data_IF_814377734286
#
_entry.id   IF_814377734286
#
_cell.length_a   1.000
_cell.length_b   1.000
_cell.length_c   1.000
_cell.angle_alpha   90.00
_cell.angle_beta   90.00
_cell.angle_gamma   90.00
#
_symmetry.space_group_name_H-M   'P 1'
#
loop_
_entity.id
_entity.type
_entity.pdbx_description
1 polymer ?
#
# COMPACT_ATOMS: atom_id res chain seq x y z
N UNK A 1 30.06 -4.16 -81.51
CA UNK A 1 28.75 -4.76 -80.68
C UNK A 1 28.42 -4.27 -79.19
N UNK A 2 27.23 -3.40 -79.31
CA UNK A 2 27.12 -3.38 -77.61
C UNK A 2 28.14 -2.56 -76.51
N UNK A 3 27.92 -1.26 -76.11
CA UNK A 3 28.69 -0.82 -75.05
C UNK A 3 26.78 -1.29 -73.82
N UNK A 4 27.34 -1.34 -72.84
CA UNK A 4 26.41 -1.58 -71.54
C UNK A 4 26.87 -1.13 -70.30
N UNK A 5 26.66 0.41 -69.94
CA UNK A 5 26.86 0.74 -68.45
C UNK A 5 25.05 0.22 -67.65
N UNK A 6 26.04 -0.70 -66.67
CA UNK A 6 25.12 -0.88 -65.26
C UNK A 6 25.40 0.39 -64.82
N UNK A 7 24.08 1.21 -64.11
CA UNK A 7 24.37 2.43 -62.93
C UNK A 7 23.81 1.59 -61.63
N UNK A 8 24.48 1.77 -60.96
CA UNK A 8 24.00 1.63 -59.34
C UNK A 8 23.42 2.46 -58.80
N UNK A 9 22.23 2.34 -58.85
CA UNK A 9 21.26 3.11 -58.09
C UNK A 9 21.72 2.90 -56.74
N UNK A 10 21.97 3.60 -55.69
CA UNK A 10 21.55 3.86 -54.15
C UNK A 10 20.64 3.97 -53.47
N UNK A 11 20.01 3.86 -52.82
CA UNK A 11 18.15 3.85 -52.35
C UNK A 11 18.88 4.76 -51.13
N UNK A 12 19.01 5.69 -50.57
CA UNK A 12 18.86 6.37 -49.12
C UNK A 12 17.99 5.95 -48.84
N UNK A 13 18.09 5.26 -47.95
CA UNK A 13 16.55 5.32 -46.76
C UNK A 13 16.43 6.38 -45.40
N UNK A 14 15.84 7.41 -46.28
CA UNK A 14 15.47 8.25 -45.00
C UNK A 14 14.78 7.84 -43.59
N UNK A 15 14.93 8.57 -42.27
CA UNK A 15 14.47 8.66 -40.72
C UNK A 15 13.09 8.17 -40.72
N UNK A 16 12.17 7.46 -41.05
CA UNK A 16 10.49 6.94 -40.50
C UNK A 16 10.69 8.18 -39.37
N UNK A 17 10.53 9.08 -39.16
CA UNK A 17 9.84 9.56 -37.87
C UNK A 17 8.64 9.40 -37.05
N UNK A 18 8.30 7.91 -37.30
CA UNK A 18 6.96 7.61 -36.11
C UNK A 18 6.45 8.59 -35.28
N UNK A 19 5.75 9.45 -35.98
CA UNK A 19 5.24 10.34 -34.71
C UNK A 19 3.83 9.97 -34.67
N UNK A 20 4.09 9.65 -33.12
CA UNK A 20 3.37 8.36 -32.24
C UNK A 20 1.84 8.65 -32.52
N UNK A 21 0.86 8.09 -32.94
CA UNK A 21 -0.34 7.90 -32.18
C UNK A 21 -0.85 8.78 -30.59
N UNK A 22 0.02 8.20 -30.10
CA UNK A 22 -0.08 8.38 -28.50
C UNK A 22 0.27 9.82 -28.19
N UNK A 23 0.96 10.43 -29.12
CA UNK A 23 1.71 12.31 -28.81
C UNK A 23 -0.35 13.14 -29.75
N UNK A 24 -0.74 12.72 -30.12
CA UNK A 24 -1.88 12.92 -30.76
C UNK A 24 -3.34 13.18 -29.06
N UNK A 25 -3.18 11.91 -28.98
CA UNK A 25 -4.05 11.50 -27.55
C UNK A 25 -3.69 11.89 -26.21
N UNK A 26 -2.23 12.05 -25.87
CA UNK A 26 -2.05 13.05 -24.34
C UNK A 26 -1.06 14.08 -25.18
N UNK A 27 -1.08 14.59 -26.05
CA UNK A 27 -0.03 15.61 -25.99
C UNK A 27 -1.05 17.01 -26.53
N UNK A 28 -2.56 16.68 -26.76
CA UNK A 28 -2.59 18.18 -26.34
C UNK A 28 -3.22 18.47 -24.97
N UNK A 29 -2.93 18.06 -23.94
CA UNK A 29 -3.23 18.33 -22.78
C UNK A 29 -2.42 19.41 -22.03
N UNK A 30 -0.75 19.33 -22.54
CA UNK A 30 0.24 19.83 -22.43
C UNK A 30 0.31 21.39 -22.82
N UNK A 31 -0.33 21.72 -24.04
CA UNK A 31 -0.49 22.40 -25.13
C UNK A 31 -1.52 23.99 -24.53
N UNK A 32 -2.60 23.49 -23.43
CA UNK A 32 -3.46 24.09 -22.77
C UNK A 32 -2.63 24.13 -21.59
N UNK A 33 -1.70 24.43 -20.88
CA UNK A 33 -1.10 24.70 -19.98
C UNK A 33 -0.24 25.53 -19.50
N UNK A 34 0.39 25.59 -21.00
CA UNK A 34 1.50 27.34 -21.14
C UNK A 34 1.00 27.76 -21.97
N UNK A 35 -0.10 28.85 -20.90
CA UNK A 35 -0.48 30.22 -21.05
C UNK A 35 0.99 30.94 -21.47
N UNK A 36 0.55 31.69 -22.87
CA UNK A 36 1.91 32.30 -23.28
C UNK A 36 2.44 33.57 -22.71
N UNK A 37 3.47 33.72 -21.47
CA UNK A 37 3.90 34.82 -20.66
C UNK A 37 4.88 35.68 -21.40
N UNK A 38 3.70 36.61 -22.00
CA UNK A 38 4.86 37.97 -22.32
C UNK A 38 5.57 38.61 -21.85
N UNK A 39 6.91 38.97 -21.77
CA UNK A 39 7.49 39.73 -20.88
C UNK A 39 7.47 41.26 -20.49
N UNK A 40 6.80 41.85 -19.74
CA UNK A 40 6.79 43.18 -18.84
C UNK A 40 8.04 43.59 -18.54
N UNK A 41 8.50 44.95 -18.69
CA UNK A 41 9.45 45.32 -17.57
C UNK A 41 8.89 46.05 -16.45
N UNK A 42 9.81 45.64 -15.44
CA UNK A 42 9.71 46.13 -14.11
C UNK A 42 10.23 47.76 -14.21
N UNK A 43 9.70 48.40 -13.08
CA UNK A 43 11.23 49.23 -12.41
C UNK A 43 10.93 49.31 -11.05
N UNK A 44 12.21 49.22 -10.81
CA UNK A 44 12.47 49.46 -9.06
C UNK A 44 12.36 50.38 -8.07
N UNK A 45 11.45 50.70 -7.29
CA UNK A 45 11.71 52.33 -6.12
C UNK A 45 11.58 51.62 -4.76
N UNK A 46 12.18 52.53 -3.98
CA UNK A 46 13.04 52.26 -2.96
C UNK A 46 12.84 52.65 -1.53
N UNK A 47 12.45 51.88 -0.40
CA UNK A 47 12.43 52.15 1.13
C UNK A 47 11.43 53.31 1.57
N UNK A 48 11.64 53.45 2.74
CA UNK A 48 11.20 52.63 4.22
C UNK A 48 10.21 53.26 5.23
N UNK A 49 9.84 52.39 5.95
CA UNK A 49 9.56 53.11 7.66
C UNK A 49 7.92 52.95 8.13
N UNK A 50 7.70 52.44 9.14
CA UNK A 50 7.12 52.59 9.94
C UNK A 50 5.53 52.78 10.40
N UNK A 51 4.58 52.05 11.12
CA UNK A 51 3.28 52.11 11.43
C UNK A 51 2.61 53.04 11.74
N UNK A 52 1.42 53.51 11.22
CA UNK A 52 0.33 54.13 11.90
C UNK A 52 -1.11 53.53 11.77
N UNK A 53 -2.21 53.43 12.67
CA UNK A 53 -3.37 52.65 11.88
C UNK A 53 -3.90 52.67 10.48
N UNK A 54 -4.14 51.91 9.92
CA UNK A 54 -4.04 51.34 8.81
C UNK A 54 -5.96 50.62 8.64
N UNK A 55 -5.99 52.02 7.97
CA UNK A 55 -7.33 52.16 7.54
C UNK A 55 -8.37 50.65 6.75
N UNK A 56 -9.60 50.85 7.20
CA UNK A 56 -10.55 49.34 6.96
C UNK A 56 -10.22 49.07 5.35
N UNK A 57 -10.57 50.16 4.76
CA UNK A 57 -10.41 50.21 3.46
C UNK A 57 -9.56 49.49 2.64
N UNK A 58 -8.24 50.15 3.44
CA UNK A 58 -6.99 49.72 3.05
C UNK A 58 -6.74 48.00 2.87
N UNK A 59 -7.55 47.81 3.85
CA UNK A 59 -7.40 46.00 4.22
C UNK A 59 -8.15 45.49 3.28
N UNK A 60 -9.38 45.88 2.92
CA UNK A 60 -9.92 45.32 1.72
C UNK A 60 -9.63 45.26 0.43
N UNK A 61 -8.88 45.87 0.05
CA UNK A 61 -8.08 46.01 -0.94
C UNK A 61 -6.79 45.37 -1.05
N UNK A 62 -5.90 45.06 0.19
CA UNK A 62 -4.91 44.08 0.61
C UNK A 62 -5.51 42.42 0.31
N UNK A 63 -6.63 42.02 0.53
CA UNK A 63 -7.23 41.39 0.64
C UNK A 63 -7.94 40.60 -0.70
N UNK A 64 -7.96 41.54 -1.64
CA UNK A 64 -8.54 41.33 -3.13
C UNK A 64 -7.59 41.02 -3.74
N UNK A 65 -5.97 41.41 -3.17
CA UNK A 65 -4.87 41.84 -4.32
C UNK A 65 -3.77 40.70 -4.04
N UNK A 66 -3.86 39.87 -2.91
CA UNK A 66 -3.57 38.87 -2.26
C UNK A 66 -2.20 39.02 -2.01
N UNK A 67 -1.89 40.17 -1.48
CA UNK A 67 -0.28 40.32 -0.93
C UNK A 67 -0.55 39.81 0.19
N UNK A 68 -0.46 38.42 0.94
CA UNK A 68 -0.21 38.31 1.88
C UNK A 68 1.53 38.33 2.34
N UNK A 69 1.99 38.93 2.36
CA UNK A 69 3.96 38.52 2.78
C UNK A 69 3.59 37.87 4.12
N UNK A 70 3.12 37.04 4.44
CA UNK A 70 3.79 36.04 5.35
C UNK A 70 3.48 34.43 4.94
N UNK A 71 4.88 34.06 5.47
CA UNK A 71 5.33 33.08 4.89
C UNK A 71 4.76 31.72 5.41
N UNK A 72 3.71 31.18 4.03
CA UNK A 72 3.34 30.41 3.89
C UNK A 72 4.17 29.28 3.52
N UNK A 73 4.96 28.64 4.41
CA UNK A 73 5.59 27.00 4.04
C UNK A 73 4.57 26.85 2.70
N UNK A 74 4.85 26.42 1.76
CA UNK A 74 4.03 25.79 0.39
C UNK A 74 3.69 24.35 0.68
N UNK A 75 2.12 24.84 0.92
CA UNK A 75 1.93 23.31 1.19
C UNK A 75 2.19 22.67 0.59
N UNK A 76 2.96 21.22 0.45
CA UNK A 76 3.41 20.07 -0.04
C UNK A 76 2.13 19.54 -1.19
N UNK A 77 2.47 19.24 -2.17
CA UNK A 77 1.16 18.87 -3.32
C UNK A 77 0.33 17.93 -2.06
N UNK A 78 -0.89 18.54 -1.97
CA UNK A 78 -1.78 17.93 -0.74
C UNK A 78 -2.82 16.77 -1.80
N UNK A 79 -2.38 16.28 -2.62
CA UNK A 79 -3.57 15.01 -2.49
C UNK A 79 -4.54 14.62 -2.18
N UNK A 80 -5.40 14.48 -1.75
CA UNK A 80 -6.61 13.68 -1.21
C UNK A 80 -5.93 13.12 -0.15
N UNK A 81 -6.23 13.22 1.38
CA UNK A 81 -5.96 12.47 2.67
C UNK A 81 -6.67 11.23 2.14
N UNK A 82 -5.67 10.22 2.70
CA UNK A 82 -6.09 8.49 2.50
C UNK A 82 -5.50 7.69 3.39
N UNK A 83 -6.33 6.88 4.27
CA UNK A 83 -6.06 6.15 5.26
C UNK A 83 -5.30 5.13 5.34
N UNK A 84 -4.58 4.68 5.91
CA UNK A 84 -3.58 3.52 5.34
C UNK A 84 -3.59 3.03 6.55
N UNK A 85 -4.12 1.27 6.53
CA UNK A 85 -4.12 0.10 7.85
C UNK A 85 -2.55 -0.43 7.51
N UNK A 86 -1.76 -0.40 8.89
CA UNK A 86 -0.76 -0.66 9.22
C UNK A 86 -0.51 -1.67 9.86
N UNK A 87 0.12 -2.63 9.61
CA UNK A 87 0.63 -3.94 10.68
C UNK A 87 2.02 -3.48 11.26
N UNK A 88 1.51 -3.39 12.60
CA UNK A 88 2.69 -3.07 13.38
C UNK A 88 3.63 -3.60 13.68
N UNK A 89 3.57 -4.83 13.06
CA UNK A 89 4.67 -6.28 13.76
C UNK A 89 5.93 -6.09 12.25
N UNK A 90 5.11 -5.67 10.94
CA UNK A 90 6.40 -5.59 10.17
C UNK A 90 6.26 -4.29 9.48
N UNK A 91 5.51 -3.24 9.69
CA UNK A 91 5.25 -2.24 8.84
C UNK A 91 4.62 -2.13 7.36
N UNK A 92 3.96 -3.31 7.53
CA UNK A 92 3.33 -3.64 5.78
C UNK A 92 1.94 -2.60 6.53
N UNK A 93 1.64 -2.12 4.82
CA UNK A 93 0.18 -1.09 4.78
C UNK A 93 -0.55 -1.26 3.65
N UNK A 94 -1.73 -1.07 3.77
CA UNK A 94 -2.47 -1.07 2.75
C UNK A 94 -3.49 0.29 2.64
N UNK A 95 -4.19 1.18 1.68
CA UNK A 95 -5.30 1.43 1.76
C UNK A 95 -6.11 1.12 2.45
N UNK A 96 -6.89 2.18 3.32
CA UNK A 96 -8.03 1.60 4.37
C UNK A 96 -9.16 2.92 4.16
N UNK A 97 -10.50 2.86 3.92
CA UNK A 97 -11.59 4.16 3.64
C UNK A 97 -12.23 3.29 5.39
N UNK A 98 -12.89 4.46 5.66
CA UNK A 98 -14.42 4.29 6.55
C UNK A 98 -15.62 4.19 5.42
N UNK A 99 -16.40 3.53 5.97
CA UNK A 99 -17.66 3.74 5.26
C UNK A 99 -18.72 3.63 6.41
N UNK A 100 -19.78 4.19 5.94
CA UNK A 100 -20.99 4.56 6.71
C UNK A 100 -21.51 3.42 7.35
N UNK A 101 -21.48 3.32 9.02
CA UNK A 101 -21.63 2.33 9.99
C UNK A 101 -19.98 1.74 10.43
N UNK A 102 -19.03 1.81 9.62
CA UNK A 102 -17.65 1.05 10.35
C UNK A 102 -16.60 2.62 9.64
N UNK A 103 -15.79 2.22 11.14
CA UNK A 103 -14.62 3.30 11.00
C UNK A 103 -13.79 2.60 10.11
N UNK A 104 -12.38 3.74 9.72
CA UNK A 104 -11.28 3.35 9.09
C UNK A 104 -10.32 2.36 10.36
N UNK A 105 -10.51 2.41 11.30
CA UNK A 105 -9.90 1.55 12.20
C UNK A 105 -10.97 -0.19 12.27
N UNK A 106 -12.00 -0.11 12.42
CA UNK A 106 -12.62 -1.18 12.37
C UNK A 106 -12.68 -2.02 11.23
N UNK A 107 -12.19 -1.31 10.01
CA UNK A 107 -12.06 -1.88 8.67
C UNK A 107 -11.06 -2.52 8.50
N UNK A 108 -9.81 -1.97 9.57
CA UNK A 108 -8.26 -2.06 9.53
C UNK A 108 -8.20 -3.38 10.30
N UNK A 109 -9.07 -3.52 11.53
CA UNK A 109 -8.90 -4.92 11.90
C UNK A 109 -9.34 -6.04 11.66
N UNK A 110 -10.92 -5.55 10.91
CA UNK A 110 -11.53 -6.91 10.00
C UNK A 110 -10.84 -7.50 8.92
N UNK A 111 -9.81 -6.42 8.59
CA UNK A 111 -8.62 -7.35 7.40
C UNK A 111 -7.39 -7.90 8.02
N UNK A 112 -6.95 -7.63 8.86
CA UNK A 112 -6.41 -8.43 9.71
C UNK A 112 -5.89 -8.32 11.24
N UNK A 113 -7.56 -9.87 11.47
CA UNK A 113 -7.48 -10.05 13.16
C UNK A 113 -6.51 -10.73 13.84
N UNK A 114 -5.63 -11.05 12.82
CA UNK A 114 -4.74 -12.22 13.46
C UNK A 114 -3.07 -11.54 13.97
N UNK A 115 -3.71 -10.00 13.27
CA UNK A 115 -2.32 -9.27 13.71
C UNK A 115 -2.58 -7.96 14.68
N UNK A 116 -1.52 -7.36 15.66
CA UNK A 116 -1.95 -6.01 15.70
C UNK A 116 -1.86 -4.61 14.51
N UNK A 117 -2.89 -3.89 14.30
CA UNK A 117 -3.06 -3.05 13.73
C UNK A 117 -3.38 -1.45 13.58
N UNK A 118 -2.84 -0.77 13.22
CA UNK A 118 -3.09 1.07 13.12
C UNK A 118 -3.19 1.78 12.22
N UNK A 119 -3.73 2.46 12.39
CA UNK A 119 -4.65 3.90 10.86
C UNK A 119 -3.53 5.02 11.25
N UNK A 120 -2.82 4.90 9.70
CA UNK A 120 -2.13 6.63 9.89
C UNK A 120 -3.03 7.27 8.61
N UNK A 121 -3.14 8.58 8.54
CA UNK A 121 -3.59 9.24 7.22
C UNK A 121 -2.49 10.01 6.94
N UNK A 122 -2.39 10.62 5.57
CA UNK A 122 -1.87 11.16 5.20
C UNK A 122 -2.00 11.67 3.26
N UNK A 123 -1.55 12.38 2.65
CA UNK A 123 -1.21 12.34 1.35
C UNK A 123 -0.33 10.89 0.81
N UNK A 124 0.36 10.79 1.39
CA UNK A 124 1.83 9.38 1.67
C UNK A 124 1.83 8.66 2.64
N UNK A 125 2.03 7.84 2.56
CA UNK A 125 2.59 6.76 3.99
C UNK A 125 3.70 7.29 4.69
N UNK A 126 4.75 7.99 3.73
CA UNK A 126 6.17 8.79 4.12
C UNK A 126 6.01 9.60 5.70
N UNK A 127 4.76 10.43 5.47
CA UNK A 127 4.19 11.62 5.88
C UNK A 127 3.06 11.06 6.54
N UNK A 128 2.73 9.99 6.71
CA UNK A 128 1.12 9.96 7.39
C UNK A 128 1.11 9.57 8.90
N UNK A 129 0.51 10.12 9.52
CA UNK A 129 0.08 10.46 10.91
C UNK A 129 -0.87 9.37 11.88
N UNK A 130 -0.22 8.48 13.00
CA UNK A 130 -1.45 8.17 13.49
C UNK A 130 -2.32 9.24 14.47
N UNK A 131 -3.27 8.78 14.54
CA UNK A 131 -4.52 9.47 16.34
C UNK A 131 -3.64 10.34 17.03
N UNK A 132 -2.84 9.39 17.69
CA UNK A 132 -1.47 9.96 19.02
C UNK A 132 -0.84 10.58 18.68
N UNK A 133 -0.39 10.97 16.96
CA UNK A 133 0.54 11.94 16.86
C UNK A 133 1.59 11.57 16.30
N UNK A 134 2.08 9.77 16.45
CA UNK A 134 2.90 9.17 16.10
C UNK A 134 3.27 8.97 14.23
N UNK A 135 4.47 9.33 13.78
CA UNK A 135 4.56 9.24 12.59
C UNK A 135 4.65 7.50 11.96
N UNK A 136 4.20 7.26 10.94
CA UNK A 136 4.39 6.10 10.75
C UNK A 136 5.98 5.27 10.29
N UNK A 137 6.96 6.62 9.79
CA UNK A 137 8.43 6.61 9.69
C UNK A 137 9.19 6.17 11.09
N UNK A 138 8.35 6.82 12.29
CA UNK A 138 8.72 6.39 13.75
C UNK A 138 8.42 4.92 14.30
N UNK A 139 7.72 4.34 13.59
CA UNK A 139 7.29 2.89 14.26
C UNK A 139 8.72 2.27 14.21
N UNK A 140 9.05 0.97 15.03
CA UNK A 140 10.68 0.65 15.30
C UNK A 140 10.56 -0.60 13.72
N UNK A 141 9.41 -1.20 13.39
CA UNK A 141 9.84 -1.59 12.28
C UNK A 141 9.01 -1.38 11.06
N UNK A 142 8.80 0.28 10.71
CA UNK A 142 8.51 0.74 9.64
C UNK A 142 9.16 0.28 8.26
N UNK A 143 8.77 -0.24 7.10
CA UNK A 143 9.08 -0.49 5.94
C UNK A 143 9.54 -1.52 6.03
N UNK A 144 10.00 -3.18 7.43
CA UNK A 144 10.55 -4.40 7.34
C UNK A 144 9.92 -5.33 6.56
N UNK A 145 8.98 -5.31 5.80
CA UNK A 145 7.68 -5.68 4.85
C UNK A 145 8.62 -5.79 3.64
N UNK A 146 9.34 -4.69 3.62
CA UNK A 146 10.25 -4.61 1.90
C UNK A 146 11.17 -5.67 2.17
N UNK A 147 11.81 -5.65 2.99
CA UNK A 147 12.93 -5.91 3.05
C UNK A 147 12.76 -7.83 3.63
N UNK A 148 12.15 -7.96 4.22
CA UNK A 148 11.99 -9.75 4.79
C UNK A 148 10.23 -9.67 5.12
N UNK A 149 10.19 -10.56 4.84
CA UNK A 149 8.94 -11.34 5.59
C UNK A 149 9.37 -11.44 7.36
N UNK A 150 8.59 -11.38 7.74
CA UNK A 150 8.32 -11.73 9.04
C UNK A 150 7.53 -12.53 9.31
N UNK A 151 8.19 -13.50 10.16
CA UNK A 151 7.19 -14.81 10.54
C UNK A 151 6.30 -14.65 11.34
N UNK A 152 4.78 -15.16 11.63
CA UNK A 152 4.03 -14.79 12.05
C UNK A 152 2.96 -13.38 11.92
N UNK A 153 3.83 -12.24 11.17
CA UNK A 153 3.36 -11.28 10.90
C UNK A 153 2.48 -11.46 9.38
N UNK A 154 1.07 -12.08 9.79
CA UNK A 154 0.55 -12.17 8.36
C UNK A 154 -1.11 -11.92 9.04
N UNK A 155 -1.79 -11.43 8.23
CA UNK A 155 -3.53 -11.09 8.28
C UNK A 155 -4.44 -12.13 8.84
N UNK A 156 -3.82 -13.14 8.07
CA UNK A 156 -4.91 -14.25 8.03
C UNK A 156 -4.24 -15.63 9.19
N UNK A 157 -3.11 -15.45 9.75
CA UNK A 157 -2.47 -15.75 11.17
C UNK A 157 -1.94 -17.40 10.01
N UNK A 158 -1.61 -17.16 8.59
CA UNK A 158 -1.99 -18.66 8.19
C UNK A 158 -0.54 -18.15 7.18
N UNK A 159 -0.62 -17.85 5.94
CA UNK A 159 -0.10 -17.22 4.59
C UNK A 159 0.88 -16.17 4.73
N UNK A 160 2.04 -15.75 4.60
CA UNK A 160 2.58 -14.12 4.24
C UNK A 160 2.03 -13.44 2.82
N UNK A 161 1.69 -12.31 3.15
CA UNK A 161 1.02 -11.53 2.28
C UNK A 161 -0.88 -11.85 2.09
N UNK A 162 -1.11 -12.75 2.98
CA UNK A 162 -2.93 -12.45 2.54
C UNK A 162 -3.63 -11.91 3.52
N UNK A 163 -4.17 -11.33 2.97
CA UNK A 163 -5.60 -10.87 4.05
C UNK A 163 -6.37 -11.79 4.36
N UNK A 164 -7.47 -11.57 5.74
CA UNK A 164 -8.14 -12.25 6.37
C UNK A 164 -9.18 -12.91 5.19
N UNK A 165 -9.20 -14.30 5.53
CA UNK A 165 -9.87 -14.67 5.00
C UNK A 165 -12.05 -14.33 5.57
N UNK A 166 -12.84 -13.87 4.86
CA UNK A 166 -13.71 -13.84 5.28
C UNK A 166 -15.09 -14.71 4.86
N UNK A 167 -15.21 -15.99 5.80
CA UNK A 167 -16.28 -17.03 5.82
C UNK A 167 -17.11 -16.30 4.64
N UNK A 168 -17.59 -16.63 3.57
CA UNK A 168 -18.70 -16.69 2.96
C UNK A 168 -20.30 -16.56 3.80
N UNK A 169 -20.24 -16.87 4.90
CA UNK A 169 -21.36 -16.96 5.57
C UNK A 169 -21.94 -15.98 6.40
N UNK A 170 -20.33 -15.21 6.27
CA UNK A 170 -20.38 -13.47 7.66
C UNK A 170 -20.00 -12.45 6.35
N UNK A 171 -19.72 -12.73 5.15
CA UNK A 171 -19.04 -11.92 4.25
C UNK A 171 -20.74 -10.59 3.97
N UNK A 172 -20.35 -8.96 4.21
CA UNK A 172 -21.68 -8.37 4.58
C UNK A 172 -21.31 -7.75 3.21
N UNK A 173 -20.50 -8.39 2.03
CA UNK A 173 -20.94 -7.49 0.62
C UNK A 173 -21.44 -8.75 -0.46
N UNK A 174 -22.06 -9.87 0.36
CA UNK A 174 -22.76 -10.43 -0.34
C UNK A 174 -24.00 -10.07 -0.77
N UNK A 175 -24.45 -10.02 -2.26
CA UNK A 175 -25.77 -9.77 -2.38
C UNK A 175 -26.64 -11.08 -3.22
N UNK A 176 -27.98 -10.77 -2.70
CA UNK A 176 -28.85 -12.08 -3.56
C UNK A 176 -28.14 -12.21 -4.53
N UNK A 177 -28.22 -13.14 -5.29
CA UNK A 177 -27.84 -13.62 -6.61
C UNK A 177 -26.26 -13.95 -6.72
N UNK A 178 -25.26 -13.69 -5.81
CA UNK A 178 -24.26 -13.59 -6.25
C UNK A 178 -23.38 -15.17 -6.29
N UNK A 179 -22.42 -15.70 -6.59
CA UNK A 179 -21.98 -16.67 -7.34
C UNK A 179 -21.05 -16.99 -6.11
N UNK A 180 -20.55 -17.69 -5.52
CA UNK A 180 -19.54 -17.59 -4.51
C UNK A 180 -18.88 -19.43 -4.92
N UNK A 181 -17.89 -18.78 -5.25
CA UNK A 181 -17.00 -20.24 -5.44
C UNK A 181 -16.65 -20.46 -3.64
N UNK A 182 -17.16 -22.29 -3.39
CA UNK A 182 -17.00 -22.89 -2.20
C UNK A 182 -16.45 -24.43 -2.76
N UNK A 183 -15.91 -24.67 -1.51
CA UNK A 183 -14.76 -26.14 -1.57
C UNK A 183 -15.88 -27.35 -2.53
N UNK A 184 -17.17 -27.10 -2.23
CA UNK A 184 -18.28 -27.85 -2.85
C UNK A 184 -18.35 -27.68 -4.42
N UNK A 185 -18.20 -25.88 -4.85
CA UNK A 185 -18.44 -25.73 -6.30
C UNK A 185 -19.20 -24.54 -6.21
N UNK A 186 -19.71 -23.93 -7.05
CA UNK A 186 -20.37 -22.71 -7.27
C UNK A 186 -21.56 -22.58 -6.48
N UNK A 187 -21.83 -21.89 -5.80
CA UNK A 187 -23.00 -21.59 -5.08
C UNK A 187 -23.90 -19.77 -4.77
N UNK A 188 -24.87 -20.21 -5.29
CA UNK A 188 -25.72 -19.03 -5.19
C UNK A 188 -26.37 -18.41 -3.89
N UNK A 189 -25.41 -17.23 -3.63
CA UNK A 189 -26.33 -16.71 -1.95
C UNK A 189 -27.53 -16.41 -2.50
N UNK A 190 -27.88 -16.85 -1.56
CA UNK A 190 -29.87 -15.94 -1.05
C UNK A 190 -29.70 -15.75 0.42
N UNK A 191 -30.29 -14.44 0.55
CA UNK A 191 -30.89 -14.17 1.98
C UNK A 191 -31.71 -15.26 2.56
N UNK A 192 -32.02 -15.63 3.95
CA UNK A 192 -33.30 -16.14 4.35
C UNK A 192 -34.03 -15.10 4.43
N UNK A 193 -35.01 -15.48 5.99
CA UNK A 193 -36.03 -14.39 6.29
C UNK A 193 -35.09 -14.00 7.25
N UNK A 194 -34.46 -14.78 8.03
CA UNK A 194 -33.54 -14.03 9.08
C UNK A 194 -32.34 -13.46 8.87
N UNK A 195 -31.95 -12.97 7.54
CA UNK A 195 -31.03 -12.38 7.30
C UNK A 195 -29.71 -13.08 7.17
N UNK A 196 -29.67 -14.35 7.29
CA UNK A 196 -28.47 -15.43 7.43
C UNK A 196 -28.58 -16.12 5.83
N UNK A 197 -26.85 -16.34 5.95
CA UNK A 197 -26.54 -16.79 4.60
C UNK A 197 -27.17 -18.08 4.31
N UNK A 198 -27.82 -18.47 2.96
CA UNK A 198 -28.33 -18.99 2.59
C UNK A 198 -27.21 -19.49 0.92
N UNK A 199 -27.01 -20.58 0.79
CA UNK A 199 -26.04 -21.31 -0.04
C UNK A 199 -26.27 -22.35 -1.18
N UNK A 200 -26.99 -22.27 -2.16
CA UNK A 200 -27.89 -22.89 -3.05
C UNK A 200 -26.58 -23.81 -4.16
N UNK A 201 -26.34 -24.73 -4.67
CA UNK A 201 -25.83 -25.21 -6.02
C UNK A 201 -26.28 -24.74 -7.08
N UNK A 202 -25.60 -23.81 -7.99
CA UNK A 202 -25.65 -23.16 -8.98
C UNK A 202 -25.88 -23.93 -10.06
N UNK A 203 -27.56 -24.28 -10.82
CA UNK A 203 -28.08 -24.81 -11.72
C UNK A 203 -27.34 -23.99 -13.34
N UNK A 204 -26.43 -24.99 -13.93
CA UNK A 204 -25.83 -24.39 -14.88
C UNK A 204 -26.59 -24.31 -16.59
N UNK A 205 -27.70 -25.31 -16.02
CA UNK A 205 -28.79 -25.15 -17.30
C UNK A 205 -29.42 -23.43 -16.79
N UNK A 206 -30.16 -23.04 -15.97
CA UNK A 206 -30.60 -22.08 -15.42
C UNK A 206 -29.96 -21.00 -16.19
N UNK A 207 -28.55 -20.56 -16.10
CA UNK A 207 -27.58 -19.79 -16.58
C UNK A 207 -27.52 -18.75 -17.87
N UNK A 208 -27.69 -17.96 -18.03
CA UNK A 208 -26.57 -17.79 -19.54
C UNK A 208 -25.75 -17.93 -19.89
N UNK A 209 -25.57 -18.06 -21.55
CA UNK A 209 -24.20 -18.76 -21.76
C UNK A 209 -22.66 -18.04 -21.76
N UNK A 210 -22.93 -16.68 -21.12
CA UNK A 210 -21.72 -15.64 -20.57
C UNK A 210 -21.06 -16.25 -19.30
N UNK A 211 -21.87 -16.66 -18.06
CA UNK A 211 -21.83 -17.05 -17.10
C UNK A 211 -21.09 -18.04 -17.08
N UNK A 212 -22.08 -19.37 -18.02
CA UNK A 212 -21.79 -20.57 -17.82
C UNK A 212 -20.03 -21.11 -18.83
N UNK A 213 -19.68 -20.34 -19.40
CA UNK A 213 -18.43 -19.95 -19.70
C UNK A 213 -17.52 -19.50 -18.92
N UNK A 214 -18.35 -18.58 -18.33
CA UNK A 214 -17.33 -18.41 -17.02
C UNK A 214 -16.63 -19.25 -16.08
N UNK A 215 -17.93 -19.58 -15.48
CA UNK A 215 -18.14 -20.40 -14.53
C UNK A 215 -17.48 -22.33 -14.42
N UNK A 216 -17.46 -22.48 -16.13
CA UNK A 216 -16.84 -23.74 -16.76
C UNK A 216 -15.43 -23.49 -17.04
N UNK A 217 -14.30 -22.44 -17.15
CA UNK A 217 -13.70 -21.71 -17.19
C UNK A 217 -12.70 -22.01 -15.85
N UNK A 218 -13.70 -21.45 -14.55
CA UNK A 218 -13.10 -21.16 -13.51
C UNK A 218 -12.88 -21.94 -12.35
N UNK A 219 -11.47 -22.35 -12.11
CA UNK A 219 -11.25 -23.42 -11.45
C UNK A 219 -11.00 -23.34 -9.85
N UNK A 220 -12.27 -24.33 -9.44
CA UNK A 220 -12.11 -23.79 -7.76
C UNK A 220 -10.74 -24.23 -7.05
N UNK A 221 -10.03 -23.64 -6.31
CA UNK A 221 -8.70 -24.03 -5.68
C UNK A 221 -9.44 -24.97 -4.38
N UNK A 222 -9.26 -26.36 -3.89
CA UNK A 222 -9.55 -27.27 -3.25
C UNK A 222 -9.49 -26.52 -1.67
N UNK A 223 -10.32 -26.30 -0.94
CA UNK A 223 -9.76 -25.73 0.32
C UNK A 223 -8.89 -25.73 1.08
N UNK A 224 -7.46 -25.25 1.26
CA UNK A 224 -6.66 -25.17 1.88
C UNK A 224 -6.32 -25.06 2.73
N UNK A 225 -7.48 -25.92 3.69
CA UNK A 225 -7.05 -26.66 5.29
C UNK A 225 -5.31 -27.37 5.27
N UNK A 226 -4.96 -26.94 5.04
CA UNK A 226 -3.66 -27.17 5.41
C UNK A 226 -3.81 -27.50 7.11
N UNK A 227 -3.79 -28.45 7.89
CA UNK A 227 -4.30 -28.68 9.23
C UNK A 227 -3.53 -27.76 9.81
N UNK A 228 -3.83 -27.37 11.25
CA UNK A 228 -3.58 -26.62 11.90
C UNK A 228 -2.47 -27.11 12.61
N UNK A 229 -0.78 -26.45 12.41
CA UNK A 229 0.20 -27.56 12.91
C UNK A 229 -0.62 -27.28 13.96
N UNK A 230 -0.72 -29.18 14.65
CA UNK A 230 -0.92 -29.36 15.91
C UNK A 230 0.51 -28.91 16.32
N UNK A 231 1.00 -28.48 17.55
CA UNK A 231 2.32 -27.99 18.34
C UNK A 231 2.27 -29.94 18.71
N UNK A 232 2.93 -30.29 17.79
CA UNK A 232 3.75 -31.77 17.72
C UNK A 232 4.43 -31.16 19.08
N UNK A 233 3.97 -31.96 20.34
CA UNK A 233 5.13 -32.33 21.44
C UNK A 233 5.98 -32.94 21.26
N UNK A 234 7.23 -32.08 21.09
CA UNK A 234 8.20 -32.50 21.00
C UNK A 234 9.25 -32.27 22.55
N UNK A 235 8.42 -33.07 23.24
CA UNK A 235 9.00 -33.78 24.82
C UNK A 235 10.40 -34.93 24.25
N UNK A 236 11.52 -34.22 23.70
CA UNK A 236 12.53 -35.01 23.56
C UNK A 236 13.44 -34.31 24.21
N UNK A 237 13.47 -34.76 25.47
CA UNK A 237 14.55 -35.73 26.04
C UNK A 237 15.43 -34.73 26.24
N UNK A 238 15.10 -33.84 27.64
CA UNK A 238 16.89 -32.89 28.08
C UNK A 238 17.44 -34.33 28.81
N UNK A 239 18.23 -34.68 27.70
CA UNK A 239 19.36 -35.51 28.00
C UNK A 239 20.59 -34.37 29.04
N UNK A 240 20.62 -34.90 30.14
CA UNK A 240 21.33 -34.17 30.93
C UNK A 240 23.13 -34.35 30.70
N UNK A 241 23.33 -33.37 30.14
CA UNK A 241 25.54 -33.39 29.44
C UNK A 241 25.70 -32.45 30.22
N UNK A 242 25.93 -32.49 32.10
CA UNK A 242 26.43 -31.90 32.59
C UNK A 242 28.09 -31.43 32.38
N UNK A 243 28.53 -32.78 31.55
CA UNK A 243 30.26 -32.52 31.46
C UNK A 243 31.18 -31.44 30.22
N UNK A 244 30.02 -30.68 29.52
CA UNK A 244 31.40 -30.21 28.66
C UNK A 244 31.88 -28.08 29.27
N UNK A 245 30.56 -28.48 30.62
CA UNK A 245 31.52 -26.78 31.07
C UNK A 245 32.71 -26.72 31.56
N UNK A 246 33.13 -28.00 31.92
CA UNK A 246 34.17 -28.11 33.07
C UNK A 246 35.81 -27.66 32.02
N UNK A 247 35.28 -27.76 30.88
CA UNK A 247 36.88 -27.68 29.75
C UNK A 247 37.11 -26.46 29.44
N UNK A 248 36.00 -25.01 29.61
CA UNK A 248 36.01 -23.76 29.07
C UNK A 248 36.82 -22.65 30.06
N UNK A 249 36.60 -23.32 31.49
CA UNK A 249 37.16 -22.16 32.42
C UNK A 249 39.04 -22.15 32.47
N UNK A 250 39.13 -23.16 31.90
CA UNK A 250 41.05 -23.49 32.05
C UNK A 250 42.00 -22.45 31.23
N UNK A 251 41.82 -21.32 30.30
CA UNK A 251 42.02 -20.62 29.49
C UNK A 251 41.17 -19.13 29.58
N UNK A 252 42.40 -17.93 30.10
CA UNK A 252 42.10 -16.56 30.14
C UNK A 252 42.15 -16.17 31.61
N UNK A 253 42.70 -16.09 32.64
CA UNK A 253 43.64 -15.14 32.81
C UNK A 253 43.96 -15.10 34.16
N UNK A 254 45.21 -14.00 34.26
CA UNK A 254 46.34 -14.45 34.92
C UNK A 254 47.01 -13.86 36.50
N UNK A 255 48.34 -14.30 36.64
CA UNK A 255 48.78 -14.37 37.21
C UNK A 255 48.82 -12.36 38.10
N UNK A 256 48.10 -12.76 39.26
CA UNK A 256 48.56 -11.68 40.58
C UNK A 256 48.58 -12.45 41.88
N UNK A 257 48.67 -11.66 42.51
CA UNK A 257 49.35 -12.04 44.31
C UNK A 257 50.01 -13.26 44.76
N UNK A 258 51.38 -12.77 44.69
CA UNK A 258 52.33 -13.42 45.60
C UNK A 258 53.56 -12.39 46.62
N UNK A 259 52.81 -11.26 46.85
CA UNK A 259 53.54 -9.99 48.03
C UNK A 259 52.63 -9.68 48.84
N UNK A 260 52.30 -10.39 50.10
CA UNK A 260 52.28 -9.84 51.29
C UNK A 260 51.59 -10.78 51.99
N UNK A 261 52.57 -11.44 52.50
CA UNK A 261 52.83 -11.86 54.27
C UNK A 261 54.27 -12.60 54.45
N UNK A 262 54.95 -11.75 55.01
CA UNK A 262 56.59 -11.93 55.68
C UNK A 262 57.07 -10.68 55.20
#
# INVERSE_FOLDING_TARGET
MAIGSAAMTGAMTGPANAQGLFEALFGGISRAIRGEARPVSAPQAYAPERGYDRDPVTRFFDDLTGQRSGQRVAAAPSGPSRGFCVRTCDGSYFPVQSRPGMSAAEACSSFCPASETKVFSGSNIDYAVARDGQRYTDLQNAFVYRQKLVDGCTCNGKRTGGLAAIPAQTDPTLRPGDIVATAEGFKAFTPNRHAQAEFTPVDLARVNKSVRETLASTKIAPNHTEPAVEDGDTTASIGNDADARVSLRSKIEPARDLITQR
#
